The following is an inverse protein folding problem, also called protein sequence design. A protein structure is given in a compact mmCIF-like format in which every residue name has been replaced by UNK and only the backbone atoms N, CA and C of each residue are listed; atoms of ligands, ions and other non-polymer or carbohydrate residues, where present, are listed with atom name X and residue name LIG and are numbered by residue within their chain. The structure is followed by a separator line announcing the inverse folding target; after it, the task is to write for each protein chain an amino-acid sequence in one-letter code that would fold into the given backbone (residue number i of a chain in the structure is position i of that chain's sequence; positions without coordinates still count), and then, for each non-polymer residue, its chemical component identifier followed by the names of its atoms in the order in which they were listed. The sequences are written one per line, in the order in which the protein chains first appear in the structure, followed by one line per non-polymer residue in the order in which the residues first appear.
data_IF_091718520437
#
_entry.id   IF_091718520437
#
_cell.length_a   1.000
_cell.length_b   1.000
_cell.length_c   1.000
_cell.angle_alpha   90.00
_cell.angle_beta   90.00
_cell.angle_gamma   90.00
#
_symmetry.space_group_name_H-M   'P 1'
#
loop_
_entity.id
_entity.type
_entity.pdbx_description
1 polymer ?
#
# COMPACT_ATOMS: atom_id res chain seq x y z
N UNK A 1 -12.21 21.83 -6.73
CA UNK A 1 -12.06 21.27 -5.47
C UNK A 1 -11.04 19.67 -4.65
N UNK A 2 -9.91 20.18 -4.52
CA UNK A 2 -9.43 18.99 -3.64
C UNK A 2 -10.40 18.83 -2.27
N UNK A 3 -10.85 17.28 -2.40
CA UNK A 3 -11.41 16.97 -0.90
C UNK A 3 -10.18 16.26 -0.24
N UNK A 4 -9.61 17.20 0.69
CA UNK A 4 -9.03 16.54 1.37
C UNK A 4 -9.36 15.77 2.59
N UNK A 5 -9.33 13.72 2.31
CA UNK A 5 -9.82 13.13 2.99
C UNK A 5 -8.67 13.11 3.85
N UNK A 6 -8.88 13.48 5.43
CA UNK A 6 -8.89 13.51 6.47
C UNK A 6 -9.06 12.29 7.12
N UNK A 7 -8.80 11.28 7.64
CA UNK A 7 -9.89 10.25 8.60
C UNK A 7 -10.12 10.92 9.38
N UNK A 8 -11.53 10.72 9.64
CA UNK A 8 -12.31 11.18 11.06
C UNK A 8 -11.61 11.02 12.44
N UNK A 9 -12.01 11.57 13.60
CA UNK A 9 -11.18 11.19 14.99
C UNK A 9 -11.59 9.71 15.19
N UNK A 10 -12.80 9.33 14.95
CA UNK A 10 -12.95 8.22 14.97
C UNK A 10 -12.66 6.43 13.95
N UNK A 11 -12.34 7.26 13.19
CA UNK A 11 -11.37 6.06 12.23
C UNK A 11 -10.24 6.10 12.60
N UNK A 12 -9.48 6.83 12.91
CA UNK A 12 -8.34 7.14 13.77
C UNK A 12 -8.25 6.74 14.97
N UNK A 13 -8.92 7.06 16.04
CA UNK A 13 -9.36 6.05 17.37
C UNK A 13 -9.53 4.67 17.19
N UNK A 14 -10.98 3.96 16.16
CA UNK A 14 -10.65 3.12 15.57
C UNK A 14 -9.47 1.90 15.23
N UNK A 15 -8.86 2.37 14.55
CA UNK A 15 -7.09 2.12 13.74
C UNK A 15 -6.59 1.81 15.55
N UNK A 16 -6.47 3.10 16.36
CA UNK A 16 -5.97 2.83 17.60
C UNK A 16 -6.15 2.09 18.75
N UNK A 17 -7.15 1.74 19.10
CA UNK A 17 -8.20 1.21 19.81
C UNK A 17 -7.88 -0.51 19.21
N UNK A 18 -7.85 -0.71 18.36
CA UNK A 18 -7.59 -1.78 17.61
C UNK A 18 -6.51 -2.89 17.61
N UNK A 19 -5.20 -1.77 17.61
CA UNK A 19 -4.19 -1.81 18.42
C UNK A 19 -4.20 -2.26 19.77
N UNK A 20 -4.37 -1.44 20.44
CA UNK A 20 -4.52 -1.51 21.61
C UNK A 20 -5.75 -3.21 22.74
N UNK A 21 -6.39 -3.32 22.16
CA UNK A 21 -7.33 -4.50 22.92
C UNK A 21 -6.61 -6.12 22.40
N UNK A 22 -5.66 -5.57 21.55
CA UNK A 22 -5.32 -7.00 20.94
C UNK A 22 -3.87 -8.20 21.15
N UNK A 23 -3.39 -6.86 22.44
CA UNK A 23 -1.98 -7.22 23.09
C UNK A 23 -0.92 -8.89 22.31
N UNK A 24 -2.08 -9.98 22.58
CA UNK A 24 -1.97 -11.56 22.91
C UNK A 24 -1.70 -11.96 21.33
N UNK A 25 -3.27 -11.43 20.49
CA UNK A 25 -3.25 -12.36 19.03
C UNK A 25 -2.66 -11.31 17.64
N UNK A 26 -2.57 -10.26 17.51
CA UNK A 26 -1.19 -9.83 16.81
C UNK A 26 -0.33 -10.34 16.65
N UNK A 27 0.63 -10.82 17.71
CA UNK A 27 1.85 -11.01 18.25
C UNK A 27 2.11 -12.42 17.39
N UNK A 28 1.34 -13.13 16.53
CA UNK A 28 1.43 -14.15 16.66
C UNK A 28 0.62 -14.19 14.64
N UNK A 29 0.06 -13.20 14.26
CA UNK A 29 -0.60 -13.69 12.81
C UNK A 29 0.52 -12.90 11.76
N UNK A 30 0.79 -13.51 10.70
CA UNK A 30 1.98 -12.85 9.39
C UNK A 30 1.01 -11.36 9.06
N UNK A 31 1.91 -10.38 8.70
CA UNK A 31 1.75 -9.46 8.25
C UNK A 31 2.28 -8.29 7.15
N UNK A 32 1.08 -8.23 6.12
CA UNK A 32 1.85 -7.63 4.81
C UNK A 32 1.76 -6.76 4.49
N UNK A 33 3.22 -6.14 4.05
CA UNK A 33 2.93 -4.67 3.77
C UNK A 33 3.09 -4.70 2.41
N UNK A 34 2.58 -3.96 1.78
CA UNK A 34 3.02 -3.02 -0.08
C UNK A 34 3.49 -1.78 0.36
N UNK A 35 4.60 -1.77 -0.63
CA UNK A 35 5.02 -0.08 -0.42
C UNK A 35 5.15 0.02 -2.24
N UNK A 36 4.22 1.16 -2.64
CA UNK A 36 4.53 1.86 -3.88
C UNK A 36 4.90 2.88 -3.93
N UNK A 37 6.72 2.64 -4.64
CA UNK A 37 7.46 3.50 -5.07
C UNK A 37 7.61 4.09 -6.40
N UNK A 38 7.77 4.98 -6.81
CA UNK A 38 7.82 5.64 -8.40
C UNK A 38 9.04 4.54 -8.88
N UNK A 39 9.88 3.68 -8.84
CA UNK A 39 10.13 2.79 -9.52
C UNK A 39 9.56 1.26 -9.19
N UNK A 40 9.40 0.69 -8.19
CA UNK A 40 9.06 -0.25 -8.07
C UNK A 40 7.31 -0.44 -7.08
N UNK A 41 6.99 -1.87 -7.04
CA UNK A 41 5.72 -2.09 -5.93
C UNK A 41 6.59 -3.27 -5.05
N UNK A 42 6.93 -3.20 -4.13
CA UNK A 42 7.46 -4.29 -3.48
C UNK A 42 5.87 -4.72 -2.19
N UNK A 43 5.97 -6.04 -2.15
CA UNK A 43 5.28 -6.45 -0.97
C UNK A 43 6.34 -7.44 -0.12
N UNK A 44 6.06 -6.97 1.26
CA UNK A 44 6.78 -8.05 2.04
C UNK A 44 5.95 -8.69 3.31
N UNK A 45 6.23 -9.25 3.84
CA UNK A 45 5.29 -10.25 4.99
C UNK A 45 6.57 -10.81 5.41
N UNK A 46 6.12 -10.46 6.80
CA UNK A 46 6.78 -10.82 8.39
C UNK A 46 5.66 -11.53 8.68
N UNK A 47 6.77 -13.02 9.81
CA UNK A 47 5.87 -13.72 10.42
C UNK A 47 5.91 -13.22 12.03
N UNK A 48 4.41 -13.12 11.98
CA UNK A 48 4.29 -12.15 13.18
C UNK A 48 4.67 -11.24 13.72
N UNK A 49 4.25 -10.50 14.64
CA UNK A 49 5.28 -9.24 15.49
C UNK A 49 5.67 -9.86 16.75
N UNK A 50 6.98 -10.36 16.22
CA UNK A 50 7.91 -10.53 17.14
C UNK A 50 8.98 -8.72 17.29
N UNK A 51 9.24 -8.89 18.31
CA UNK A 51 10.51 -7.75 18.22
C UNK A 51 11.43 -7.35 17.19
N UNK A 52 11.63 -8.37 16.78
CA UNK A 52 12.96 -8.73 15.66
C UNK A 52 11.58 -9.75 14.72
N UNK A 53 10.60 -9.44 13.52
CA UNK A 53 10.18 -10.33 13.15
C UNK A 53 11.14 -10.48 11.71
N UNK A 54 10.93 -12.25 11.31
CA UNK A 54 11.60 -12.67 10.21
C UNK A 54 10.85 -12.39 8.92
N UNK A 55 11.72 -12.08 7.59
CA UNK A 55 11.28 -12.29 6.33
C UNK A 55 10.33 -13.26 6.39
N UNK A 56 9.05 -13.71 6.24
CA UNK A 56 8.27 -15.14 5.58
C UNK A 56 8.42 -14.70 3.81
N UNK A 57 8.17 -13.61 3.60
CA UNK A 57 8.09 -13.08 2.05
C UNK A 57 8.61 -11.75 1.73
N UNK A 58 9.49 -12.24 0.40
CA UNK A 58 9.86 -10.44 -0.16
C UNK A 58 9.68 -10.32 -1.70
N UNK A 59 8.74 -9.87 -2.26
CA UNK A 59 8.91 -9.77 -3.71
C UNK A 59 8.99 -8.24 -4.07
N UNK A 60 9.35 -8.24 -5.60
CA UNK A 60 9.55 -6.84 -5.78
C UNK A 60 9.14 -6.61 -7.39
N UNK A 61 8.59 -6.11 -8.22
CA UNK A 61 7.93 -5.77 -9.28
C UNK A 61 8.26 -4.16 -9.55
N UNK A 62 9.29 -4.10 -10.84
CA UNK A 62 9.54 -3.21 -11.96
C UNK A 62 8.39 -2.20 -12.59
N UNK A 63 7.59 -1.35 -12.08
CA UNK A 63 6.85 -0.86 -12.57
C UNK A 63 7.17 0.90 -13.15
N UNK A 64 8.26 1.43 -12.94
CA UNK A 64 8.46 2.61 -13.39
C UNK A 64 7.36 3.45 -13.02
N UNK A 65 6.73 3.44 -12.48
CA UNK A 65 5.07 4.12 -11.78
C UNK A 65 5.66 6.36 -12.01
N UNK A 66 6.56 6.18 -11.50
CA UNK A 66 7.21 7.67 -11.79
C UNK A 66 7.98 8.09 -13.24
N UNK A 67 8.21 6.93 -13.82
CA UNK A 67 9.16 7.70 -15.02
C UNK A 67 8.23 8.81 -15.99
N UNK A 68 9.08 9.59 -16.36
CA UNK A 68 8.59 10.93 -17.11
C UNK A 68 8.03 12.02 -16.07
N UNK A 69 7.51 11.70 -14.81
CA UNK A 69 6.61 12.53 -13.67
C UNK A 69 6.99 14.20 -13.72
N UNK A 70 8.60 14.35 -14.11
CA UNK A 70 8.93 16.00 -13.71
C UNK A 70 8.69 16.14 -14.92
N UNK A 71 8.23 15.82 -16.22
CA UNK A 71 8.39 16.77 -17.37
C UNK A 71 7.10 16.44 -17.35
N UNK A 72 5.62 15.79 -17.25
CA UNK A 72 4.32 15.35 -17.29
C UNK A 72 3.31 16.33 -16.56
N UNK A 73 3.98 15.89 -15.10
CA UNK A 73 2.91 15.99 -14.11
C UNK A 73 2.50 14.84 -13.66
N UNK A 74 2.51 13.49 -14.52
CA UNK A 74 1.55 12.57 -14.48
C UNK A 74 2.10 11.35 -14.11
N UNK A 75 1.24 10.11 -13.59
CA UNK A 75 2.07 8.82 -13.64
C UNK A 75 2.44 8.12 -15.20
N UNK A 76 3.58 7.40 -14.44
CA UNK A 76 3.71 6.77 -16.52
C UNK A 76 2.18 5.76 -16.62
N UNK A 77 2.15 5.98 -18.09
CA UNK A 77 0.61 5.00 -18.22
C UNK A 77 0.87 3.34 -17.85
N UNK A 78 2.25 3.20 -18.75
CA UNK A 78 2.58 1.58 -18.74
C UNK A 78 2.76 1.24 -17.16
N UNK A 79 3.84 1.62 -16.54
CA UNK A 79 3.74 2.03 -15.26
C UNK A 79 2.44 1.88 -14.25
N UNK A 80 1.76 2.49 -14.50
CA UNK A 80 0.24 2.27 -13.63
C UNK A 80 -0.15 0.47 -14.24
N UNK A 81 -0.26 0.43 -15.40
CA UNK A 81 -1.01 -0.87 -15.70
C UNK A 81 -0.18 -2.19 -14.81
N UNK A 82 1.05 -1.59 -15.06
CA UNK A 82 2.20 -2.68 -14.13
C UNK A 82 1.69 -2.60 -12.39
N UNK A 83 1.76 -1.52 -12.46
CA UNK A 83 1.53 -1.86 -10.65
C UNK A 83 0.17 -2.13 -10.44
N UNK A 84 -0.84 -1.95 -11.17
CA UNK A 84 -2.49 -2.52 -11.01
C UNK A 84 -2.06 -4.05 -10.62
N UNK A 85 -1.60 -4.67 -12.30
CA UNK A 85 -1.14 -5.47 -11.74
C UNK A 85 -0.40 -6.67 -10.78
N UNK A 86 0.51 -5.77 -10.37
CA UNK A 86 1.44 -6.49 -9.18
C UNK A 86 1.11 -5.94 -8.08
N UNK A 87 -0.39 -5.18 -7.55
CA UNK A 87 -0.94 -5.12 -6.46
C UNK A 87 -2.02 -6.28 -6.56
N UNK A 88 -2.90 -6.61 -7.70
CA UNK A 88 -3.70 -7.31 -7.27
C UNK A 88 -3.02 -8.67 -7.81
N UNK A 89 -1.80 -8.89 -8.18
CA UNK A 89 -1.22 -10.47 -7.70
C UNK A 89 -0.75 -10.54 -6.19
N UNK A 90 -0.21 -9.48 -5.88
CA UNK A 90 0.03 -9.30 -4.03
C UNK A 90 -1.52 -9.60 -3.21
N UNK A 91 -2.60 -8.92 -3.71
CA UNK A 91 -3.70 -9.54 -2.88
C UNK A 91 -3.96 -10.91 -3.07
N UNK A 92 -4.36 -11.50 -4.27
CA UNK A 92 -4.24 -13.12 -4.10
C UNK A 92 -3.07 -14.02 -3.46
N UNK A 93 -2.42 -13.40 -3.36
CA UNK A 93 -1.17 -14.23 -2.48
C UNK A 93 -0.95 -14.04 -0.77
N UNK A 94 -1.68 -12.76 -0.67
CA UNK A 94 -1.59 -11.82 0.34
C UNK A 94 -2.90 -13.38 1.28
N UNK A 95 -3.85 -13.33 0.67
CA UNK A 95 -4.84 -14.59 0.47
C UNK A 95 -4.53 -15.95 0.84
N UNK A 96 -4.07 -16.20 -0.18
CA UNK A 96 -3.51 -17.88 0.06
C UNK A 96 -2.77 -18.18 1.03
N UNK A 97 -2.20 -16.81 1.70
CA UNK A 97 -0.84 -16.78 3.07
C UNK A 97 -1.84 -16.66 4.35
N UNK A 98 -2.80 -16.48 4.10
CA UNK A 98 -3.84 -16.31 5.03
C UNK A 98 -3.77 -15.06 5.91
N UNK A 99 -3.55 -14.30 5.12
CA UNK A 99 -2.91 -12.63 5.42
C UNK A 99 -4.44 -12.21 4.91
N UNK A 100 -5.21 -11.63 5.63
CA UNK A 100 -6.75 -11.19 5.16
C UNK A 100 -6.92 -9.32 4.70
N UNK A 101 -5.64 -8.94 5.03
CA UNK A 101 -5.53 -7.40 4.24
C UNK A 101 -4.00 -7.11 4.91
N UNK A 102 -3.87 -6.22 3.79
CA UNK A 102 -2.72 -5.69 3.36
C UNK A 102 -2.48 -4.62 3.62
N UNK A 103 -1.40 -4.06 4.47
CA UNK A 103 -1.33 -2.29 4.27
C UNK A 103 -0.33 -1.99 3.13
N UNK A 104 -1.35 -1.34 2.73
CA UNK A 104 -0.29 -0.62 1.33
C UNK A 104 -0.39 0.93 1.28
N UNK A 105 1.00 1.20 1.27
CA UNK A 105 1.63 2.57 1.16
C UNK A 105 2.17 2.89 0.05
N UNK A 106 1.69 4.43 -0.35
CA UNK A 106 2.20 5.26 -1.87
C UNK A 106 2.87 6.53 -1.19
N UNK A 107 4.30 6.79 -1.87
CA UNK A 107 5.35 7.37 -1.76
C UNK A 107 5.06 8.56 -2.58
N UNK A 108 6.45 8.70 -2.98
CA UNK A 108 6.62 10.40 -3.69
C UNK A 108 5.70 10.63 -5.02
N UNK A 109 5.78 9.36 -5.91
CA UNK A 109 5.16 9.30 -7.48
C UNK A 109 3.83 9.23 -7.33
N UNK A 110 2.62 8.72 -6.76
CA UNK A 110 1.72 8.87 -6.02
C UNK A 110 1.29 10.35 -5.60
N UNK A 111 1.69 11.30 -4.66
CA UNK A 111 1.76 11.90 -4.28
C UNK A 111 1.68 13.52 -4.88
N UNK A 112 2.72 13.13 -5.54
CA UNK A 112 3.20 14.15 -6.35
C UNK A 112 2.19 14.53 -8.14
N UNK A 113 1.71 13.52 -8.21
CA UNK A 113 1.28 13.49 -9.94
C UNK A 113 -0.10 14.04 -9.77
N UNK A 114 -0.64 14.78 -10.85
CA UNK A 114 -1.89 15.47 -10.86
C UNK A 114 -3.12 13.93 -11.31
N UNK A 115 -2.25 12.76 -11.42
CA UNK A 115 -3.80 11.89 -11.82
C UNK A 115 -3.35 10.82 -10.62
N UNK A 116 -2.40 11.28 -9.51
CA UNK A 116 -2.35 10.40 -8.44
C UNK A 116 -3.87 9.69 -7.55
N UNK A 117 -4.41 10.89 -7.93
CA UNK A 117 -5.71 10.44 -6.59
C UNK A 117 -6.29 9.72 -7.26
N UNK A 118 -6.50 10.08 -8.76
CA UNK A 118 -7.32 8.85 -9.20
C UNK A 118 -6.82 7.42 -9.89
N UNK A 119 -5.57 7.44 -10.00
CA UNK A 119 -4.90 6.09 -9.50
C UNK A 119 -5.50 5.32 -8.30
N UNK A 120 -5.30 6.03 -7.25
CA UNK A 120 -5.55 5.22 -6.05
C UNK A 120 -7.06 4.66 -5.84
N UNK A 121 -7.97 5.50 -6.57
CA UNK A 121 -9.04 5.22 -6.81
C UNK A 121 -9.19 3.73 -7.83
N UNK A 122 -8.66 3.76 -8.89
CA UNK A 122 -8.80 2.62 -9.57
C UNK A 122 -7.79 1.48 -9.01
N UNK A 123 -6.84 1.70 -7.84
CA UNK A 123 -6.24 0.93 -7.33
C UNK A 123 -7.26 0.05 -6.64
N UNK A 124 -8.54 1.13 -5.63
CA UNK A 124 -9.35 0.64 -4.15
C UNK A 124 -10.39 0.03 -5.36
N UNK A 125 -10.86 -0.02 -6.21
CA UNK A 125 -11.89 -0.22 -7.40
C UNK A 125 -11.22 -2.41 -7.76
N UNK A 126 -10.11 -1.97 -8.34
CA UNK A 126 -9.49 -3.06 -8.85
C UNK A 126 -9.44 -4.56 -8.14
N UNK A 127 -8.22 -3.74 -7.03
CA UNK A 127 -7.53 -4.61 -5.92
C UNK A 127 -8.78 -4.84 -4.73
N UNK A 128 -9.87 -3.63 -4.53
CA UNK A 128 -10.19 -3.70 -3.31
C UNK A 128 -8.64 -3.38 -1.79
N UNK A 129 -7.67 -2.98 -2.15
CA UNK A 129 -6.71 -2.44 -1.41
C UNK A 129 -7.24 -0.82 -0.99
N UNK A 130 -7.03 -0.27 0.12
CA UNK A 130 -7.14 0.81 0.64
C UNK A 130 -5.49 1.46 0.88
N UNK A 131 -5.29 2.82 0.08
CA UNK A 131 -3.83 2.86 -0.36
C UNK A 131 -3.65 4.07 0.66
N UNK A 132 -2.83 4.06 1.57
CA UNK A 132 -2.42 5.64 2.50
C UNK A 132 -1.46 6.17 1.69
N UNK A 133 -1.40 7.41 1.12
CA UNK A 133 -0.80 7.89 0.40
C UNK A 133 0.57 8.96 1.33
N UNK A 134 1.84 8.56 1.52
CA UNK A 134 2.52 9.64 3.09
C UNK A 134 2.82 10.59 2.42
N UNK A 135 3.11 11.66 3.49
CA UNK A 135 3.42 12.84 3.13
C UNK A 135 4.88 12.71 3.28
N UNK A 136 5.83 13.82 2.36
CA UNK A 136 6.81 13.63 2.34
C UNK A 136 7.37 14.83 3.69
N UNK A 137 8.77 14.24 4.51
CA UNK A 137 9.04 15.03 4.99
C UNK A 137 9.97 16.25 4.52
#
# INVERSE_FOLDING_TARGET
MVSNYAPSTEEQANFDSRLRKKGDLVALSKVGVVDIGSNSVRLVVFDGAARSPAYYYNEKIMCALGAGLSETGCLNPDGRTRAVAAILRFTYLAKAMGIPRLITVATAAVRDAQDGAAFVQELKEKTGQAVLVIKGK
#
